data_IF_519429806001
#
_entry.id   IF_519429806001
#
_cell.length_a   1.000
_cell.length_b   1.000
_cell.length_c   1.000
_cell.angle_alpha   90.00
_cell.angle_beta   90.00
_cell.angle_gamma   90.00
#
_symmetry.space_group_name_H-M   'P 1'
#
loop_
_entity.id
_entity.type
_entity.pdbx_description
1 polymer ?
#
# COMPACT_ATOMS: atom_id res chain seq x y z
N UNK A 1 -11.30 4.41 3.17
CA UNK A 1 -9.79 4.52 3.35
C UNK A 1 -9.69 4.18 4.84
N UNK A 2 -8.47 3.05 5.15
CA UNK A 2 -8.28 3.30 6.37
C UNK A 2 -6.81 3.37 6.41
N UNK A 3 -6.49 4.38 7.23
CA UNK A 3 -4.92 4.77 7.69
C UNK A 3 -4.42 3.30 8.69
N UNK A 4 -3.44 2.60 8.30
CA UNK A 4 -2.77 2.08 9.48
C UNK A 4 -1.48 2.59 9.86
N UNK A 5 -0.92 2.86 10.72
CA UNK A 5 0.30 3.31 11.26
C UNK A 5 1.39 2.21 12.17
N UNK A 6 0.66 1.42 11.98
CA UNK A 6 1.66 0.07 12.89
C UNK A 6 1.90 -0.97 11.95
N UNK A 7 3.00 -1.26 12.28
CA UNK A 7 3.71 -3.27 10.91
C UNK A 7 2.47 -3.86 11.76
N UNK A 8 2.44 -4.33 13.01
CA UNK A 8 1.82 -5.27 13.47
C UNK A 8 0.04 -5.05 12.88
N UNK A 9 -0.58 -3.90 13.11
CA UNK A 9 -1.80 -3.74 12.22
C UNK A 9 -2.13 -4.16 10.77
N UNK A 10 -0.84 -3.54 10.16
CA UNK A 10 -0.80 -3.92 8.94
C UNK A 10 -0.57 -4.99 8.45
N UNK A 11 0.09 -6.41 9.16
CA UNK A 11 0.32 -7.76 9.24
C UNK A 11 -1.06 -8.19 9.69
N UNK A 12 -1.75 -7.88 10.49
CA UNK A 12 -2.50 -8.60 10.88
C UNK A 12 -4.02 -8.41 9.87
N UNK A 13 -4.37 -6.94 9.28
CA UNK A 13 -5.11 -6.84 8.19
C UNK A 13 -4.43 -7.11 6.79
N UNK A 14 -3.42 -7.63 6.18
CA UNK A 14 -2.65 -7.93 5.23
C UNK A 14 -3.24 -9.78 5.60
N UNK A 15 -3.17 -10.28 6.37
CA UNK A 15 -3.61 -11.68 6.95
C UNK A 15 -4.83 -12.28 6.85
N UNK A 16 -5.63 -10.97 7.42
CA UNK A 16 -7.37 -11.06 6.99
C UNK A 16 -7.59 -11.17 6.01
N UNK A 17 -6.77 -10.05 4.95
CA UNK A 17 -7.58 -10.18 3.52
C UNK A 17 -6.92 -11.45 2.72
N UNK A 18 -5.76 -12.00 2.90
CA UNK A 18 -5.60 -13.06 1.86
C UNK A 18 -6.43 -14.24 2.71
N UNK A 19 -6.47 -14.50 4.22
CA UNK A 19 -7.57 -15.53 4.54
C UNK A 19 -8.73 -15.59 3.73
N UNK A 20 -9.11 -14.58 3.42
CA UNK A 20 -10.62 -14.32 2.80
C UNK A 20 -10.22 -14.89 1.11
N UNK A 21 -9.36 -14.90 0.65
CA UNK A 21 -8.90 -14.74 -0.81
C UNK A 21 -8.75 -13.95 -1.62
N UNK A 22 -8.34 -12.71 -0.70
CA UNK A 22 -8.81 -11.25 -1.77
C UNK A 22 -7.11 -11.43 -1.99
N UNK A 23 -6.75 -10.54 -3.09
CA UNK A 23 -5.41 -10.43 -3.75
C UNK A 23 -5.51 -8.76 -3.52
N UNK A 24 -4.39 -8.49 -2.88
CA UNK A 24 -3.81 -7.35 -2.52
C UNK A 24 -2.61 -6.68 -3.31
N UNK A 25 -2.97 -5.87 -3.93
CA UNK A 25 -2.29 -5.04 -4.87
C UNK A 25 -1.36 -3.55 -3.96
N UNK A 26 -0.52 -3.62 -3.98
CA UNK A 26 0.61 -2.63 -3.44
C UNK A 26 1.29 -1.28 -3.88
N UNK A 27 1.49 -0.50 -3.81
CA UNK A 27 2.29 0.90 -4.31
C UNK A 27 2.98 1.29 -3.02
N UNK A 28 4.47 0.83 -3.47
CA UNK A 28 4.90 1.38 -1.79
C UNK A 28 5.48 3.02 -2.45
N UNK A 29 5.47 3.93 -1.76
CA UNK A 29 5.87 5.16 -1.43
C UNK A 29 6.59 5.78 -0.77
N UNK A 30 7.23 7.20 -1.23
CA UNK A 30 7.50 8.05 0.30
C UNK A 30 7.11 9.22 0.87
N UNK A 31 5.44 8.97 -0.04
CA UNK A 31 4.48 10.37 0.27
C UNK A 31 4.91 11.63 -0.94
N UNK A 32 4.06 12.87 -0.73
CA UNK A 32 4.01 13.66 -1.68
C UNK A 32 3.89 13.64 -2.96
N UNK A 33 2.65 12.78 -2.89
CA UNK A 33 2.12 12.59 -4.45
C UNK A 33 1.56 13.54 -5.60
N UNK A 34 1.95 12.65 -6.87
CA UNK A 34 1.56 13.58 -7.81
C UNK A 34 0.72 12.68 -9.02
N UNK A 35 0.90 12.79 -10.49
CA UNK A 35 0.13 11.98 -11.23
C UNK A 35 0.67 10.75 -11.57
N UNK A 36 2.46 10.36 -11.44
CA UNK A 36 2.44 9.43 -11.44
C UNK A 36 2.28 8.38 -10.83
N UNK A 37 2.12 8.56 -9.11
CA UNK A 37 1.74 7.94 -8.22
C UNK A 37 0.12 7.69 -8.50
N UNK A 38 -0.67 8.57 -8.58
CA UNK A 38 -2.32 8.46 -8.98
C UNK A 38 -2.44 7.45 -10.08
N UNK A 39 -1.59 7.15 -11.06
CA UNK A 39 -1.20 6.64 -12.05
C UNK A 39 -1.55 4.88 -11.60
N UNK A 40 -0.31 4.72 -10.81
CA UNK A 40 -0.22 3.52 -10.26
C UNK A 40 -1.25 3.05 -9.44
N UNK A 41 -1.77 3.50 -8.34
CA UNK A 41 -3.00 3.36 -7.91
C UNK A 41 -4.37 3.52 -8.46
N UNK A 42 -4.69 3.74 -9.77
CA UNK A 42 -5.48 3.67 -10.37
C UNK A 42 -5.21 2.06 -11.53
N UNK A 43 -3.76 2.03 -11.08
CA UNK A 43 -3.76 0.26 -12.17
C UNK A 43 -4.01 -0.50 -10.93
N UNK A 44 -3.44 0.04 -9.63
CA UNK A 44 -2.84 -1.39 -8.64
C UNK A 44 -4.73 -1.92 -8.33
N UNK A 45 -5.45 -0.57 -8.33
CA UNK A 45 -6.92 -0.98 -7.78
C UNK A 45 -7.75 -1.87 -9.70
N UNK A 46 -7.24 -2.08 -10.73
CA UNK A 46 -7.40 -2.88 -11.49
C UNK A 46 -6.93 -4.15 -11.48
N UNK A 47 -6.22 -4.50 -10.60
CA UNK A 47 -5.56 -6.10 -10.49
C UNK A 47 -5.61 -6.25 -9.09
N UNK A 48 -6.31 -5.89 -7.99
CA UNK A 48 -6.38 -6.58 -6.79
C UNK A 48 -7.60 -6.43 -5.97
N UNK A 49 -8.16 -6.82 -5.26
CA UNK A 49 -9.59 -6.53 -4.53
C UNK A 49 -9.56 -5.33 -3.54
N UNK A 50 -8.00 -5.18 -2.90
CA UNK A 50 -7.67 -3.94 -1.89
C UNK A 50 -5.94 -3.78 -2.69
N UNK A 51 -6.12 -2.09 -2.57
CA UNK A 51 -5.13 -1.78 -3.05
C UNK A 51 -4.24 -0.74 -1.35
N UNK A 52 -2.92 -1.44 -0.68
CA UNK A 52 -2.33 -0.94 0.14
C UNK A 52 -1.68 0.16 -0.66
N UNK A 53 -1.11 1.27 0.13
CA UNK A 53 -0.12 2.24 -0.47
C UNK A 53 0.69 2.10 0.95
N UNK A 54 1.80 2.54 0.33
CA UNK A 54 2.79 2.92 1.86
C UNK A 54 3.02 4.29 1.89
N UNK A 55 3.16 5.02 2.85
CA UNK A 55 4.28 6.29 2.77
C UNK A 55 4.94 6.11 3.64
N UNK A 56 6.34 6.50 3.20
CA UNK A 56 7.56 6.00 4.40
C UNK A 56 9.02 6.44 3.38
N UNK A 57 9.25 7.52 4.28
CA UNK A 57 10.46 8.12 4.26
C UNK A 57 11.51 7.16 4.50
N UNK A 58 12.20 6.58 3.62
CA UNK A 58 12.95 5.84 3.77
C UNK A 58 14.67 5.78 4.39
N UNK A 59 14.82 6.47 5.58
CA UNK A 59 16.27 7.10 5.66
C UNK A 59 17.82 6.05 5.05
N UNK A 60 17.58 4.89 4.88
CA UNK A 60 18.65 4.26 4.04
C UNK A 60 18.90 4.19 2.91
N UNK A 61 18.21 5.07 2.37
CA UNK A 61 17.78 5.29 0.93
C UNK A 61 18.63 6.44 0.68
N UNK A 62 19.07 7.14 1.56
CA UNK A 62 19.71 9.17 1.45
C UNK A 62 21.09 8.55 1.95
N UNK A 63 21.80 9.71 1.40
CA UNK A 63 23.21 9.99 1.68
C UNK A 63 23.84 10.87 2.45
#
# INVERSE_FOLDING_TARGET
MKIIRSVREMQIFAESERSRGRRIAFVPTMGYFHEGHLHLMREGRRRGDCLAVSIYVNPAQFA
#
